data_IF_091098791076
#
_entry.id   IF_091098791076
#
_cell.length_a   1.000
_cell.length_b   1.000
_cell.length_c   1.000
_cell.angle_alpha   90.00
_cell.angle_beta   90.00
_cell.angle_gamma   90.00
#
_symmetry.space_group_name_H-M   'P 1'
#
loop_
_entity.id
_entity.type
_entity.pdbx_description
1 polymer ?
#
# COMPACT_ATOMS: atom_id res chain seq x y z
N UNK A 1 -2.19 15.82 13.77
CA UNK A 1 -1.33 16.61 12.36
C UNK A 1 -2.20 17.44 11.86
N UNK A 2 -2.28 18.69 10.99
CA UNK A 2 -3.01 19.27 10.18
C UNK A 2 -3.30 18.97 9.38
N UNK A 3 -4.92 19.44 8.63
CA UNK A 3 -5.35 18.74 7.90
C UNK A 3 -4.08 18.70 6.15
N UNK A 4 -3.47 19.56 5.82
CA UNK A 4 -2.78 19.77 4.85
C UNK A 4 -2.04 18.53 4.78
N UNK A 5 -1.15 18.12 6.38
CA UNK A 5 -0.23 16.81 6.64
C UNK A 5 -1.13 15.61 5.93
N UNK A 6 -2.46 15.56 6.98
CA UNK A 6 -3.14 14.58 6.81
C UNK A 6 -3.37 13.92 5.19
N UNK A 7 -3.79 15.22 4.56
CA UNK A 7 -4.38 14.55 3.14
C UNK A 7 -2.62 14.62 1.98
N UNK A 8 -1.74 15.13 2.18
CA UNK A 8 -0.51 14.67 1.51
C UNK A 8 0.13 13.01 2.42
N UNK A 9 -0.60 13.18 3.60
CA UNK A 9 0.10 11.21 3.56
C UNK A 9 -0.96 10.52 2.72
N UNK A 10 -2.51 10.72 2.50
CA UNK A 10 -3.23 10.11 1.72
C UNK A 10 -3.42 10.42 0.22
N UNK A 11 -2.87 10.36 -0.22
CA UNK A 11 -2.19 11.01 -1.46
C UNK A 11 -0.68 10.23 -1.60
N UNK A 12 -0.32 10.32 -0.67
CA UNK A 12 1.53 9.51 -0.69
C UNK A 12 0.72 7.78 -0.89
N UNK A 13 -0.12 7.61 -0.26
CA UNK A 13 -0.22 6.08 0.12
C UNK A 13 -1.30 5.61 -1.11
N UNK A 14 -2.02 6.86 -1.60
CA UNK A 14 -2.97 6.15 -2.97
C UNK A 14 -1.76 6.06 -3.94
N UNK A 15 -0.88 6.67 -3.67
CA UNK A 15 0.22 6.33 -5.29
C UNK A 15 0.37 4.64 -4.69
N UNK A 16 0.84 4.06 -3.45
CA UNK A 16 1.99 2.88 -3.33
C UNK A 16 1.16 2.03 -4.23
N UNK A 17 -0.04 1.42 -4.52
CA UNK A 17 -1.33 0.36 -4.97
C UNK A 17 -0.31 0.53 -6.84
N UNK A 18 0.12 1.86 -7.45
CA UNK A 18 0.18 1.59 -8.61
C UNK A 18 2.28 1.72 -8.75
N UNK A 19 3.09 2.51 -7.65
CA UNK A 19 4.25 2.38 -7.79
C UNK A 19 5.04 0.91 -7.22
N UNK A 20 4.51 0.37 -6.10
CA UNK A 20 4.99 -0.49 -5.18
C UNK A 20 4.07 -1.72 -6.18
N UNK A 21 2.74 -2.04 -5.65
CA UNK A 21 1.77 -3.39 -5.82
C UNK A 21 2.04 -3.24 -7.52
N UNK A 22 1.69 -3.08 -8.43
CA UNK A 22 1.51 -3.37 -10.17
C UNK A 22 3.30 -3.35 -10.14
N UNK A 23 4.34 -2.48 -10.18
CA UNK A 23 5.74 -3.01 -10.44
C UNK A 23 6.10 -4.27 -9.86
N UNK A 24 5.97 -4.45 -8.69
CA UNK A 24 6.00 -6.18 -8.31
C UNK A 24 5.64 -6.81 -8.61
N UNK A 25 4.03 -7.14 -8.62
CA UNK A 25 2.96 -7.82 -9.44
C UNK A 25 3.62 -8.40 -11.44
N UNK A 26 4.39 -6.89 -11.39
CA UNK A 26 3.97 -6.93 -13.22
C UNK A 26 5.58 -8.02 -12.98
N UNK A 27 6.50 -7.99 -12.35
CA UNK A 27 8.21 -8.69 -12.13
C UNK A 27 7.77 -9.76 -12.01
N UNK A 28 6.63 -10.32 -10.73
CA UNK A 28 6.42 -11.52 -10.31
C UNK A 28 5.77 -12.42 -11.47
N UNK A 29 5.09 -11.88 -12.29
CA UNK A 29 4.54 -12.29 -13.07
C UNK A 29 5.32 -12.41 -14.72
N UNK A 30 6.37 -12.12 -14.78
CA UNK A 30 7.28 -12.31 -15.47
C UNK A 30 8.46 -13.34 -15.52
N UNK A 31 8.71 -12.87 -13.98
CA UNK A 31 9.63 -14.19 -13.33
C UNK A 31 9.33 -15.77 -13.58
N UNK A 32 7.88 -15.74 -13.55
CA UNK A 32 6.77 -16.79 -13.12
C UNK A 32 6.36 -17.16 -15.06
N UNK A 33 6.71 -16.92 -15.58
CA UNK A 33 6.66 -16.73 -17.70
C UNK A 33 5.22 -16.70 -17.40
N UNK A 34 4.17 -16.18 -16.88
CA UNK A 34 2.89 -15.76 -17.21
C UNK A 34 2.91 -14.64 -17.74
N UNK A 35 2.36 -14.54 -18.81
CA UNK A 35 2.40 -13.53 -19.90
C UNK A 35 1.18 -12.65 -20.22
N UNK A 36 0.32 -13.42 -19.72
CA UNK A 36 -1.03 -13.21 -19.91
C UNK A 36 -2.02 -13.44 -18.47
N UNK A 37 -1.43 -12.45 -17.61
CA UNK A 37 -2.48 -12.83 -16.03
C UNK A 37 -3.78 -11.88 -16.46
N UNK A 38 -5.01 -13.12 -16.09
CA UNK A 38 -6.77 -12.06 -16.35
C UNK A 38 -6.22 -10.79 -15.25
N UNK A 39 -7.20 -9.69 -15.77
CA UNK A 39 -7.40 -9.12 -14.28
C UNK A 39 -7.48 -8.73 -13.45
N UNK A 40 -7.98 -9.94 -12.79
CA UNK A 40 -8.28 -10.05 -11.12
C UNK A 40 -7.20 -10.69 -10.65
N UNK A 41 -6.20 -11.96 -12.14
CA UNK A 41 -5.02 -12.52 -11.17
C UNK A 41 -3.77 -11.26 -10.61
N UNK A 42 -3.93 -10.11 -11.56
CA UNK A 42 -3.05 -8.92 -11.59
C UNK A 42 -3.66 -8.27 -10.41
N UNK A 43 -4.92 -7.46 -10.35
CA UNK A 43 -5.21 -6.95 -9.18
C UNK A 43 -5.25 -7.90 -7.54
N UNK A 44 -5.29 -9.02 -7.55
CA UNK A 44 -4.67 -9.97 -6.26
C UNK A 44 -3.82 -9.73 -6.26
N UNK A 45 -2.63 -9.96 -7.57
CA UNK A 45 -1.13 -10.00 -7.10
C UNK A 45 -0.71 -8.50 -6.21
N UNK A 46 -1.31 -7.37 -6.88
CA UNK A 46 -1.51 -5.94 -6.61
C UNK A 46 -1.50 -5.95 -5.10
N UNK A 47 -3.09 -6.27 -4.77
CA UNK A 47 -3.08 -6.48 -3.47
C UNK A 47 -2.41 -7.43 -2.48
N UNK A 48 -2.21 -8.15 -2.47
CA UNK A 48 -0.87 -8.80 -1.88
C UNK A 48 0.27 -8.25 -1.61
N UNK A 49 1.14 -7.34 -2.53
CA UNK A 49 2.13 -6.93 -2.61
C UNK A 49 2.03 -5.51 -1.77
N UNK A 50 0.80 -4.78 -1.91
CA UNK A 50 0.48 -3.41 -1.05
C UNK A 50 -0.23 -3.92 0.37
N UNK A 51 -0.33 -4.99 0.52
CA UNK A 51 -0.43 -5.48 2.13
C UNK A 51 1.13 -5.49 2.71
N UNK A 52 1.61 -6.13 2.08
CA UNK A 52 3.20 -6.35 2.71
C UNK A 52 3.61 -4.46 3.21
N UNK A 53 3.07 -3.40 2.69
CA UNK A 53 3.92 -2.65 2.68
C UNK A 53 2.71 -1.73 4.37
N UNK A 54 2.15 -2.98 4.75
CA UNK A 54 1.38 -2.48 6.29
C UNK A 54 2.46 -2.75 7.14
N UNK A 55 3.21 -3.87 7.29
CA UNK A 55 4.65 -4.37 7.73
C UNK A 55 5.60 -3.51 7.76
N UNK A 56 5.47 -2.57 6.13
CA UNK A 56 6.74 -1.62 6.29
C UNK A 56 6.18 -0.18 7.42
N UNK A 57 4.99 0.30 7.81
CA UNK A 57 4.14 1.19 8.49
C UNK A 57 4.55 0.43 9.60
N UNK A 58 4.31 -0.18 10.40
CA UNK A 58 5.00 -1.11 11.64
C UNK A 58 6.41 -0.88 12.19
N UNK A 59 7.07 -0.55 11.12
CA UNK A 59 8.23 -0.04 10.80
C UNK A 59 9.07 1.04 11.72
N UNK A 60 7.73 1.90 11.02
CA UNK A 60 8.25 3.56 11.75
C UNK A 60 8.23 3.23 13.26
N UNK A 61 9.42 4.41 13.83
CA UNK A 61 9.66 4.99 14.84
C UNK A 61 8.17 5.06 15.56
N UNK A 62 8.25 4.56 16.83
CA UNK A 62 6.64 4.55 17.22
C UNK A 62 6.60 5.50 18.42
N UNK A 63 7.43 7.21 17.99
CA UNK A 63 7.09 8.47 18.86
C UNK A 63 7.21 9.63 18.13
N UNK A 64 6.59 11.30 18.48
CA UNK A 64 6.76 11.61 17.73
C UNK A 64 5.64 11.64 16.65
N UNK A 65 5.68 12.43 15.84
CA UNK A 65 4.89 12.86 13.91
C UNK A 65 4.62 11.53 13.66
N UNK A 66 5.85 10.54 13.58
CA UNK A 66 5.62 9.44 13.11
C UNK A 66 4.51 8.40 13.75
N UNK A 67 4.59 8.56 15.06
CA UNK A 67 2.89 7.68 15.46
C UNK A 67 2.11 8.36 15.24
N UNK A 68 1.70 9.31 14.66
CA UNK A 68 0.38 9.86 14.42
C UNK A 68 0.70 9.70 13.22
N UNK A 69 1.31 9.66 11.63
CA UNK A 69 1.29 9.59 10.63
C UNK A 69 0.83 7.77 10.37
N UNK A 70 1.90 7.27 11.40
CA UNK A 70 0.90 5.40 11.54
C UNK A 70 0.32 4.82 11.88
N UNK A 71 -0.69 5.88 12.97
CA UNK A 71 -1.97 5.43 13.25
C UNK A 71 -2.90 6.21 12.28
N UNK A 72 -2.87 7.18 11.36
CA UNK A 72 -3.57 7.54 10.51
C UNK A 72 -3.69 6.61 9.31
N UNK A 73 -2.58 5.94 8.63
CA UNK A 73 -2.34 5.15 7.45
C UNK A 73 -3.21 3.94 8.06
N UNK A 74 -3.03 3.58 9.57
CA UNK A 74 -3.67 2.21 10.00
C UNK A 74 -4.98 2.45 9.76
N UNK A 75 -5.59 3.20 10.08
CA UNK A 75 -7.14 3.69 10.36
C UNK A 75 -7.47 4.10 9.24
N UNK A 76 -6.76 4.29 8.07
CA UNK A 76 -7.38 4.38 6.71
C UNK A 76 -7.52 3.06 6.04
N UNK A 77 -6.32 2.40 6.05
CA UNK A 77 -6.37 0.57 5.70
C UNK A 77 -7.20 -0.05 6.31
N UNK A 78 -7.54 0.29 7.08
CA UNK A 78 -8.58 -0.90 7.90
C UNK A 78 -10.63 -0.70 7.23
N UNK A 79 -10.56 1.50 6.87
CA UNK A 79 -11.55 1.92 6.50
C UNK A 79 -11.55 0.94 4.91
N UNK A 80 -10.25 0.83 4.00
CA UNK A 80 -10.23 0.16 2.78
C UNK A 80 -10.75 -1.27 2.57
N UNK A 81 -10.19 -2.07 4.08
CA UNK A 81 -10.47 -3.63 3.81
C UNK A 81 -12.44 -3.87 4.75
N UNK A 82 -12.86 -3.32 4.77
CA UNK A 82 -14.34 -2.91 4.99
C UNK A 82 -15.78 -3.16 3.53
N UNK A 83 -14.32 -2.61 2.32
CA UNK A 83 -14.93 -2.94 1.22
C UNK A 83 -14.63 -3.85 0.51
#
# INVERSE_FOLDING_TARGET
>A
MRDDDYFEIDRAFDLLPHVVGASWAAVWFRMNKKRQPTPEEFRNKVVEYFEMLDLLVDSYPKSGKFLEMAAHVKQRNKARSLF
#
